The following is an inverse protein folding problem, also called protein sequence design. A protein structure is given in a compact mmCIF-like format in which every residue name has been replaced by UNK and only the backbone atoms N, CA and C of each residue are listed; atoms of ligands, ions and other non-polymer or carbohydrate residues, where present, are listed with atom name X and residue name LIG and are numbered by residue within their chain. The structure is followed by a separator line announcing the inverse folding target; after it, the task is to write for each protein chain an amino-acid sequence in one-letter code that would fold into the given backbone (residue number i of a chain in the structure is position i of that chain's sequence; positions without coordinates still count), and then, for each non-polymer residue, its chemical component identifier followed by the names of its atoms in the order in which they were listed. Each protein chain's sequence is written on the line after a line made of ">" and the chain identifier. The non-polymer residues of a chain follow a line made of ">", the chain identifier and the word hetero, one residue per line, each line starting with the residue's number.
data_IF_928379876975
#
_entry.id   IF_928379876975
#
_cell.length_a   1.000
_cell.length_b   1.000
_cell.length_c   1.000
_cell.angle_alpha   90.00
_cell.angle_beta   90.00
_cell.angle_gamma   90.00
#
_symmetry.space_group_name_H-M   'P 1'
#
loop_
_entity.id
_entity.type
_entity.pdbx_description
1 polymer ?
#
# COMPACT_ATOMS: atom_id res chain seq x y z
N UNK A 1 17.95 -6.62 32.64
CA UNK A 1 18.83 -7.21 32.22
C UNK A 1 18.34 -8.48 32.48
N UNK A 2 17.88 -9.05 31.04
CA UNK A 2 17.96 -8.43 29.64
C UNK A 2 17.70 -9.98 28.86
N UNK A 3 17.85 -9.35 27.39
CA UNK A 3 17.45 -9.74 26.09
C UNK A 3 16.33 -11.07 25.91
N UNK A 4 15.62 -10.89 25.11
CA UNK A 4 15.26 -12.12 23.98
C UNK A 4 13.61 -11.50 23.58
N UNK A 5 13.53 -10.25 23.37
CA UNK A 5 12.80 -10.29 22.23
C UNK A 5 13.48 -9.90 20.25
N UNK A 6 14.11 -11.02 20.14
CA UNK A 6 14.64 -11.24 19.13
C UNK A 6 13.68 -11.26 18.00
N UNK A 7 14.02 -10.06 17.56
CA UNK A 7 14.30 -9.47 16.39
C UNK A 7 13.32 -9.82 14.95
N UNK A 8 12.57 -10.14 15.21
CA UNK A 8 11.40 -10.71 14.15
C UNK A 8 9.97 -10.38 14.78
N UNK A 9 9.54 -10.36 15.74
CA UNK A 9 8.19 -10.64 15.95
C UNK A 9 7.36 -9.51 16.04
N UNK A 10 8.03 -8.38 16.75
CA UNK A 10 7.71 -6.39 16.57
C UNK A 10 7.40 -6.14 15.40
N UNK A 11 8.42 -6.36 14.53
CA UNK A 11 8.50 -5.38 12.87
C UNK A 11 7.29 -6.44 12.16
N UNK A 12 7.03 -7.84 11.90
CA UNK A 12 6.51 -8.30 11.52
C UNK A 12 4.94 -7.77 12.10
N UNK A 13 4.57 -7.63 13.33
CA UNK A 13 3.46 -7.35 13.85
C UNK A 13 3.00 -5.68 13.57
N UNK A 14 4.00 -4.87 13.60
CA UNK A 14 4.32 -3.24 12.97
C UNK A 14 3.87 -3.75 11.59
N UNK A 15 4.51 -4.12 10.94
CA UNK A 15 3.93 -4.83 9.43
C UNK A 15 2.47 -4.74 8.82
N UNK A 16 2.01 -5.83 9.89
CA UNK A 16 0.68 -6.34 9.64
C UNK A 16 -0.30 -5.26 9.70
N UNK A 17 0.21 -4.37 10.74
CA UNK A 17 -1.03 -3.43 11.15
C UNK A 17 -0.83 -2.26 9.82
N UNK A 18 0.55 -2.14 9.87
CA UNK A 18 0.72 -1.22 8.63
C UNK A 18 0.14 -1.42 7.81
N UNK A 19 0.12 -2.46 6.73
CA UNK A 19 -0.98 -2.89 5.41
C UNK A 19 -2.24 -2.98 6.41
N UNK A 20 -2.88 -3.21 7.30
CA UNK A 20 -4.11 -2.75 7.57
C UNK A 20 -4.84 -1.27 7.73
N UNK A 21 -3.85 -0.49 7.70
CA UNK A 21 -3.61 1.02 7.79
C UNK A 21 -4.13 1.50 6.65
N UNK A 22 -2.84 1.19 5.53
CA UNK A 22 -2.81 1.33 4.56
C UNK A 22 -4.21 0.67 3.44
N UNK A 23 -4.83 -0.78 3.77
CA UNK A 23 -5.68 -1.01 3.32
C UNK A 23 -7.07 -0.09 3.81
N UNK A 24 -7.66 0.71 4.79
CA UNK A 24 -8.34 1.62 5.21
C UNK A 24 -7.78 3.16 4.41
N UNK A 25 -7.13 3.22 4.16
CA UNK A 25 -6.63 4.76 3.26
C UNK A 25 -6.86 4.79 2.04
N UNK A 26 -6.25 3.50 1.28
CA UNK A 26 -6.29 2.98 0.12
C UNK A 26 -7.97 3.06 -0.35
N UNK A 27 -8.99 2.35 0.38
CA UNK A 27 -10.30 1.90 0.55
C UNK A 27 -11.17 3.70 0.24
N UNK A 28 -10.11 4.63 0.91
CA UNK A 28 -10.42 6.28 1.27
C UNK A 28 -10.45 7.12 -0.10
N UNK A 29 -9.51 6.44 -1.12
CA UNK A 29 -9.37 6.75 -2.10
C UNK A 29 -7.66 7.81 -2.54
N UNK A 30 -7.01 7.18 -1.38
CA UNK A 30 -5.74 7.70 -1.08
C UNK A 30 -4.56 6.86 -1.70
N UNK A 31 -3.99 7.38 -3.38
CA UNK A 31 -3.49 6.60 -3.71
C UNK A 31 -2.03 5.90 -3.14
N UNK A 32 -1.17 6.86 -2.13
CA UNK A 32 0.04 6.86 -1.80
C UNK A 32 0.01 5.54 -0.66
N UNK A 33 -1.24 5.58 -0.18
CA UNK A 33 -1.87 4.09 0.73
C UNK A 33 -1.78 3.03 -0.21
N UNK A 34 -2.46 2.96 -1.41
CA UNK A 34 -2.65 2.23 -2.53
C UNK A 34 -1.00 1.47 -3.01
N UNK A 35 -0.19 2.21 -2.59
CA UNK A 35 0.93 2.11 -3.64
C UNK A 35 2.01 1.60 -2.28
N UNK A 36 1.38 2.10 -1.06
CA UNK A 36 2.32 1.29 0.25
C UNK A 36 2.20 -0.27 0.72
N UNK A 37 0.32 -0.54 0.21
CA UNK A 37 -0.46 -2.11 0.23
C UNK A 37 0.18 -2.75 -1.07
N UNK A 38 0.84 -2.40 -2.24
CA UNK A 38 0.97 -2.99 -3.27
C UNK A 38 2.67 -3.11 -2.93
N UNK A 39 3.16 -2.78 -1.97
CA UNK A 39 4.56 -2.76 -1.93
C UNK A 39 4.53 -3.79 -0.89
N UNK A 40 3.60 -3.60 0.27
CA UNK A 40 3.73 -4.74 0.85
C UNK A 40 3.05 -6.49 0.56
N UNK A 41 2.16 -6.46 -0.36
CA UNK A 41 2.21 -7.76 -1.54
C UNK A 41 2.83 -7.61 -2.13
N UNK A 42 3.61 -7.17 -2.49
CA UNK A 42 5.01 -7.82 -3.17
C UNK A 42 6.35 -7.98 -2.78
N UNK A 43 6.55 -7.64 -1.20
CA UNK A 43 7.39 -8.36 -0.56
C UNK A 43 7.10 -9.20 0.12
N UNK A 44 5.86 -9.36 0.48
CA UNK A 44 4.76 -10.36 2.06
C UNK A 44 5.59 -9.13 2.99
N UNK A 45 5.71 -8.19 3.24
CA UNK A 45 5.67 -7.50 4.55
C UNK A 45 4.30 -7.16 5.32
N UNK A 46 3.96 -8.38 6.47
CA UNK A 46 2.47 -7.98 7.19
C UNK A 46 1.52 -8.72 6.08
N UNK A 47 1.61 -8.61 5.22
CA UNK A 47 0.41 -9.53 4.03
C UNK A 47 1.17 -10.73 3.49
N UNK A 48 0.36 -12.06 3.24
CA UNK A 48 0.74 -12.80 2.19
C UNK A 48 2.00 -12.45 1.21
N UNK A 49 2.76 -12.15 0.56
CA UNK A 49 3.30 -12.14 -0.79
C UNK A 49 2.20 -12.68 -1.77
N UNK A 50 1.90 -11.60 -2.73
CA UNK A 50 1.10 -11.73 -3.54
C UNK A 50 1.32 -10.52 -4.90
N UNK A 51 2.54 -11.17 -6.09
CA UNK A 51 2.34 -10.19 -6.97
C UNK A 51 1.34 -9.59 -7.43
N UNK A 52 0.40 -10.78 -7.90
CA UNK A 52 -0.99 -10.25 -8.79
C UNK A 52 -1.66 -9.14 -7.92
N UNK A 53 -1.78 -9.68 -6.68
CA UNK A 53 -2.66 -8.56 -6.21
C UNK A 53 -2.05 -6.97 -5.93
N UNK A 54 -0.50 -6.85 -5.56
CA UNK A 54 0.35 -6.04 -5.71
C UNK A 54 0.45 -5.07 -7.09
N UNK A 55 0.52 -6.05 -8.44
CA UNK A 55 0.21 -4.91 -9.72
C UNK A 55 -0.96 -4.24 -9.56
N UNK A 56 -2.70 -5.20 -9.56
CA UNK A 56 -3.79 -4.43 -8.75
C UNK A 56 -3.99 -3.37 -8.33
N UNK A 57 -3.24 -3.44 -7.02
CA UNK A 57 -3.16 -2.19 -6.54
C UNK A 57 -2.34 -0.67 -6.61
N UNK A 58 -0.96 -1.08 -7.61
CA UNK A 58 0.08 -0.18 -7.99
C UNK A 58 -0.87 0.92 -9.21
N UNK A 59 -1.81 -0.17 -10.07
CA UNK A 59 -2.63 0.10 -11.12
C UNK A 59 -3.83 1.49 -10.66
N UNK A 60 -4.18 0.78 -9.44
CA UNK A 60 -5.32 1.23 -8.53
C UNK A 60 -5.13 2.83 -8.36
N UNK A 61 -3.61 2.58 -7.61
CA UNK A 61 -2.93 3.96 -6.97
C UNK A 61 -2.37 5.33 -7.98
N UNK A 62 -1.97 4.43 -9.52
CA UNK A 62 -1.62 5.45 -10.55
C UNK A 62 -2.86 6.04 -10.73
N UNK A 63 -4.06 5.62 -11.33
CA UNK A 63 -5.22 5.93 -11.97
C UNK A 63 -5.90 6.77 -10.14
N UNK A 64 -6.19 6.45 -9.11
CA UNK A 64 -6.30 7.72 -8.37
C UNK A 64 -5.10 8.55 -8.27
N UNK A 65 -4.09 8.54 -8.17
CA UNK A 65 -3.01 9.74 -8.27
C UNK A 65 -3.81 10.56 -9.44
N UNK A 66 -3.92 10.02 -10.93
CA UNK A 66 -4.64 10.64 -12.14
C UNK A 66 -5.87 11.21 -12.00
N UNK A 67 -6.61 10.70 -11.44
CA UNK A 67 -7.60 10.87 -10.99
C UNK A 67 -7.91 12.54 -9.88
N UNK A 68 -6.77 12.16 -8.89
CA UNK A 68 -6.66 13.85 -8.10
C UNK A 68 -6.49 14.53 -8.94
N UNK A 69 -5.12 14.19 -9.64
CA UNK A 69 -4.74 15.07 -10.51
C UNK A 69 -5.64 16.03 -11.91
N UNK A 70 -6.08 15.43 -12.30
CA UNK A 70 -7.29 15.36 -13.54
C UNK A 70 -8.61 16.51 -13.09
N UNK A 71 -8.93 15.96 -11.83
CA UNK A 71 -9.29 17.24 -11.31
C UNK A 71 -9.27 18.32 -11.14
N UNK A 72 -7.78 19.18 -11.70
CA UNK A 72 -7.13 20.20 -11.63
C UNK A 72 -7.01 20.98 -13.06
N UNK A 73 -7.06 19.97 -13.70
CA UNK A 73 -6.74 20.07 -15.47
C UNK A 73 -7.30 19.31 -16.35
N UNK A 74 -8.31 19.88 -16.92
CA UNK A 74 -9.40 19.10 -17.80
C UNK A 74 -8.55 18.32 -19.18
N UNK A 75 -9.61 17.95 -19.65
CA UNK A 75 -8.79 16.36 -20.72
C UNK A 75 -8.38 17.41 -21.80
N UNK A 76 -7.42 16.75 -22.23
CA UNK A 76 -6.69 17.00 -23.15
C UNK A 76 -6.57 15.61 -24.74
N UNK A 77 -7.75 15.71 -25.33
CA UNK A 77 -7.74 15.00 -26.10
C UNK A 77 -7.10 15.20 -27.42
N UNK A 78 -5.93 14.83 -27.80
CA UNK A 78 -5.75 14.66 -29.67
C UNK A 78 -6.07 13.14 -29.85
#
# INVERSE_FOLDING_TARGET
>A
MGRCYAQGIGVARDMSQAAEIYQAAAQRGDPDAMVSLAWCYEHGEGVPQDKAEAAKWYQRGAQAKEAKENGRSGPAPR
#
